data_IF_834010357387
#
_entry.id   IF_834010357387
#
_cell.length_a   1.000
_cell.length_b   1.000
_cell.length_c   1.000
_cell.angle_alpha   90.00
_cell.angle_beta   90.00
_cell.angle_gamma   90.00
#
_symmetry.space_group_name_H-M   'P 1'
#
loop_
_entity.id
_entity.type
_entity.pdbx_description
1 polymer ?
#
# COMPACT_ATOMS: atom_id res chain seq x y z
N UNK A 1 -11.48 5.47 15.54
CA UNK A 1 -11.73 5.04 13.83
C UNK A 1 -10.34 4.76 13.65
N UNK A 2 -10.09 3.58 12.41
CA UNK A 2 -8.87 2.90 12.46
C UNK A 2 -8.43 3.28 10.58
N UNK A 3 -8.26 4.09 9.98
CA UNK A 3 -8.23 4.17 8.62
C UNK A 3 -7.44 3.00 8.07
N UNK A 4 -7.79 2.19 6.84
CA UNK A 4 -7.12 0.68 6.67
C UNK A 4 -7.44 1.33 5.33
N UNK A 5 -6.36 0.30 4.33
CA UNK A 5 -6.29 -0.18 2.70
C UNK A 5 -6.25 -1.61 2.59
N UNK A 6 -6.82 -1.97 1.99
CA UNK A 6 -6.27 -3.47 0.98
C UNK A 6 -5.32 -3.28 0.51
N UNK A 7 -4.49 -4.35 0.34
CA UNK A 7 -3.04 -4.11 -0.39
C UNK A 7 -2.67 -5.41 -1.14
N UNK A 8 -2.90 -5.19 -2.14
CA UNK A 8 -2.63 -6.54 -3.05
C UNK A 8 -1.52 -6.46 -4.00
N UNK A 9 -0.19 -6.17 -3.39
CA UNK A 9 0.80 -5.74 -4.61
C UNK A 9 1.11 -6.75 -5.79
N UNK A 10 1.24 -6.74 -7.29
CA UNK A 10 1.57 -7.06 -7.79
C UNK A 10 0.43 -7.85 -8.56
N UNK A 11 -0.68 -7.65 -8.10
CA UNK A 11 -2.21 -8.30 -8.68
C UNK A 11 -2.76 -6.76 -9.73
N UNK A 12 -3.12 -7.00 -10.67
CA UNK A 12 -3.31 -6.11 -12.23
C UNK A 12 -2.03 -6.26 -13.13
N UNK A 13 -2.61 -5.47 -14.32
CA UNK A 13 -1.58 -5.57 -15.48
C UNK A 13 0.07 -5.98 -15.40
N UNK A 14 0.42 -6.28 -16.24
CA UNK A 14 1.90 -6.16 -16.23
C UNK A 14 2.58 -5.62 -16.32
N UNK A 15 1.92 -3.68 -16.84
CA UNK A 15 3.00 -2.76 -16.57
C UNK A 15 2.88 -2.39 -14.60
N UNK A 16 1.95 -3.67 -13.61
CA UNK A 16 1.92 -3.31 -12.15
C UNK A 16 3.51 -3.76 -11.74
N UNK A 17 4.65 -3.34 -12.21
CA UNK A 17 6.22 -3.67 -11.53
C UNK A 17 5.91 -2.11 -10.59
N UNK A 18 5.23 -1.17 -11.01
CA UNK A 18 5.15 0.15 -10.47
C UNK A 18 3.97 0.05 -9.33
N UNK A 19 3.18 -0.92 -9.22
CA UNK A 19 2.21 -1.11 -8.32
C UNK A 19 2.56 -1.13 -6.69
N UNK A 20 3.70 -1.23 -5.74
CA UNK A 20 4.41 -1.28 -5.18
C UNK A 20 4.77 0.33 -4.42
N UNK A 21 4.73 0.98 -5.97
CA UNK A 21 5.70 2.52 -5.71
C UNK A 21 4.19 3.14 -5.32
N UNK A 22 3.11 3.27 -6.27
CA UNK A 22 1.30 3.42 -5.87
C UNK A 22 1.01 3.74 -4.99
N UNK A 23 1.20 2.21 -4.10
CA UNK A 23 0.67 1.83 -2.90
C UNK A 23 1.10 2.79 -2.03
N UNK A 24 2.43 3.05 -2.21
CA UNK A 24 3.26 3.91 -0.65
C UNK A 24 2.36 5.39 -0.40
N UNK A 25 2.00 5.52 -1.96
CA UNK A 25 0.88 6.86 -2.16
C UNK A 25 -0.46 6.99 -1.49
N UNK A 26 -1.02 5.88 -1.17
CA UNK A 26 -2.09 5.54 -0.64
C UNK A 26 -1.98 5.69 0.93
N UNK A 27 -0.68 4.73 1.08
CA UNK A 27 -0.10 4.91 2.83
C UNK A 27 0.55 5.81 3.04
N UNK A 28 0.99 7.00 2.58
CA UNK A 28 1.63 8.25 3.01
C UNK A 28 -0.14 9.28 3.17
N UNK A 29 -1.13 8.88 2.26
CA UNK A 29 -2.27 9.84 2.58
C UNK A 29 -3.04 9.44 3.19
N UNK A 30 -2.93 8.12 4.24
CA UNK A 30 -3.65 7.89 5.31
C UNK A 30 -2.84 8.33 6.59
N UNK A 31 -1.28 8.36 6.50
CA UNK A 31 -0.72 8.64 7.32
C UNK A 31 -0.82 10.02 7.49
N UNK A 32 -0.72 11.25 6.77
CA UNK A 32 -1.40 12.35 7.57
C UNK A 32 -2.50 12.28 8.54
N UNK A 33 -3.56 11.43 8.20
CA UNK A 33 -4.47 11.55 9.38
C UNK A 33 -4.14 11.28 10.97
N UNK A 34 -2.85 11.11 11.17
CA UNK A 34 -1.96 11.07 12.30
C UNK A 34 -2.81 9.75 12.96
N UNK A 35 -3.40 8.56 12.94
CA UNK A 35 -4.05 7.69 13.01
C UNK A 35 -3.46 6.58 12.71
N UNK A 36 -3.29 5.38 13.84
CA UNK A 36 -2.59 4.26 13.47
C UNK A 36 -3.82 3.68 12.41
N UNK A 37 -2.68 3.17 11.30
CA UNK A 37 -2.83 2.29 10.17
C UNK A 37 -2.93 1.22 10.15
N UNK A 38 -3.98 0.42 9.48
CA UNK A 38 -4.22 -1.02 9.04
C UNK A 38 -4.50 -1.53 7.67
N UNK A 39 -3.67 -2.53 7.80
CA UNK A 39 -4.08 -3.15 6.15
C UNK A 39 -5.10 -4.21 6.57
N UNK A 40 -5.99 -3.80 5.90
CA UNK A 40 -7.16 -4.90 6.70
C UNK A 40 -7.64 -5.68 5.36
N UNK A 41 -6.98 -5.95 4.55
CA UNK A 41 -6.52 -6.99 3.64
C UNK A 41 -4.80 -7.03 2.96
N UNK A 42 -4.63 -8.20 3.22
CA UNK A 42 -2.99 -7.99 2.53
C UNK A 42 -3.35 -9.68 1.92
N UNK A 43 -2.35 -9.65 0.74
CA UNK A 43 -1.92 -10.88 0.26
C UNK A 43 -1.19 -11.82 1.25
N UNK A 44 -1.99 -12.95 1.39
CA UNK A 44 -1.32 -14.66 1.87
C UNK A 44 -1.10 -15.24 0.65
N UNK A 45 -1.55 -15.11 -0.25
CA UNK A 45 -1.22 -16.21 -1.79
C UNK A 45 -1.51 -15.81 -2.91
N UNK A 46 -2.09 -16.54 -4.11
CA UNK A 46 -2.43 -16.51 -5.35
C UNK A 46 -3.68 -15.80 -5.94
N UNK A 47 -3.62 -15.10 -6.52
CA UNK A 47 -4.74 -14.37 -7.11
C UNK A 47 -5.09 -15.56 -8.37
N UNK A 48 -5.71 -16.72 -8.55
CA UNK A 48 -5.81 -17.28 -9.73
C UNK A 48 -4.77 -18.00 -10.31
N UNK A 49 -3.98 -17.83 -11.52
CA UNK A 49 -3.39 -17.99 -11.63
C UNK A 49 -1.78 -17.58 -11.51
N UNK A 50 -1.69 -16.22 -11.13
CA UNK A 50 -0.62 -15.62 -10.39
C UNK A 50 -0.11 -16.26 -8.78
N UNK A 51 0.50 -16.04 -8.47
CA UNK A 51 1.41 -16.77 -7.50
C UNK A 51 2.31 -15.66 -6.78
N UNK A 52 2.81 -15.19 -5.73
CA UNK A 52 3.67 -13.95 -5.18
C UNK A 52 4.68 -15.34 -4.97
N UNK A 53 5.74 -15.03 -5.35
CA UNK A 53 7.22 -15.65 -5.56
C UNK A 53 7.54 -15.48 -3.77
N UNK A 54 8.54 -17.04 -3.48
CA UNK A 54 8.75 -17.39 -2.00
C UNK A 54 9.44 -15.77 -1.15
N UNK A 55 9.00 -15.59 -0.59
CA UNK A 55 9.85 -13.77 -0.24
C UNK A 55 9.39 -12.83 -0.48
N UNK A 56 8.30 -12.95 -1.46
CA UNK A 56 7.60 -11.77 -1.77
C UNK A 56 6.67 -11.05 -0.61
N UNK A 57 6.24 -11.88 -0.44
CA UNK A 57 4.50 -11.46 1.22
C UNK A 57 5.88 -10.77 1.90
N UNK A 58 6.80 -11.48 2.59
CA UNK A 58 8.03 -11.21 3.63
C UNK A 58 8.62 -9.79 3.24
N UNK A 59 8.44 -9.13 1.92
CA UNK A 59 8.94 -8.06 1.40
C UNK A 59 8.11 -7.14 1.50
N UNK A 60 6.80 -7.56 0.95
CA UNK A 60 5.52 -6.29 1.38
C UNK A 60 5.56 -6.34 2.86
N UNK A 61 5.49 -7.37 3.72
CA UNK A 61 5.40 -6.97 5.24
C UNK A 61 5.84 -5.96 5.40
N UNK A 62 7.18 -6.24 5.56
CA UNK A 62 8.56 -4.82 5.62
C UNK A 62 8.36 -3.95 5.11
N UNK A 63 7.67 -3.64 3.99
CA UNK A 63 7.44 -2.54 3.25
C UNK A 63 6.21 -1.86 4.19
N UNK A 64 5.18 -2.33 4.39
CA UNK A 64 4.25 -2.05 5.67
C UNK A 64 4.88 -1.04 6.54
N UNK A 65 5.36 -2.06 7.61
CA UNK A 65 6.09 -1.60 8.30
C UNK A 65 7.05 -0.60 8.35
N UNK A 66 7.44 -0.50 7.17
CA UNK A 66 8.08 0.93 6.77
C UNK A 66 7.53 2.16 6.91
N UNK A 67 6.67 1.90 6.49
CA UNK A 67 5.30 2.51 5.85
C UNK A 67 4.03 2.98 7.49
N UNK A 68 4.76 2.34 8.90
CA UNK A 68 4.16 2.63 10.13
C UNK A 68 2.34 1.67 9.85
N UNK A 69 2.30 1.18 8.96
CA UNK A 69 1.31 -0.32 9.67
C UNK A 69 1.29 -0.76 10.50
N UNK A 70 0.14 -0.91 11.60
CA UNK A 70 0.15 -1.42 12.80
C UNK A 70 -0.26 -3.12 12.88
N UNK A 71 -0.93 -2.98 11.69
CA UNK A 71 -1.53 -4.01 12.03
C UNK A 71 -2.24 -4.67 10.08
N UNK A 72 -1.56 -5.67 10.05
CA UNK A 72 -1.72 -6.46 8.70
C UNK A 72 -2.91 -7.70 8.45
N UNK A 73 -3.97 -8.00 7.99
CA UNK A 73 -5.13 -8.92 7.91
C UNK A 73 -5.03 -9.66 6.82
N UNK A 74 -4.52 -10.87 7.29
CA UNK A 74 -3.85 -11.68 5.86
C UNK A 74 -5.39 -12.10 5.02
N UNK A 75 -5.27 -11.97 3.50
CA UNK A 75 -6.41 -12.53 3.11
C UNK A 75 -6.01 -13.44 2.04
N UNK A 76 -6.27 -14.90 2.40
CA UNK A 76 -7.15 -15.35 3.53
C UNK A 76 -6.36 -16.44 4.32
N UNK A 77 -7.06 -16.95 5.35
CA UNK A 77 -6.41 -18.01 6.39
C UNK A 77 -6.29 -19.07 5.31
N UNK A 78 -7.89 -19.86 4.60
CA UNK A 78 -7.57 -20.93 4.29
C UNK A 78 -8.58 -20.19 2.79
N UNK A 79 -7.93 -21.34 1.50
CA UNK A 79 -8.27 -21.24 -0.04
C UNK A 79 -10.02 -21.71 0.37
N UNK A 80 -11.13 -20.84 -0.28
CA UNK A 80 -12.36 -20.70 -0.52
C UNK A 80 -12.60 -22.29 -1.41
N UNK A 81 -13.50 -22.94 -0.83
CA UNK A 81 -13.96 -24.14 -1.41
C UNK A 81 -14.63 -24.32 -2.49
N UNK A 82 -15.29 -23.32 -2.68
CA UNK A 82 -16.72 -22.53 -3.56
C UNK A 82 -16.75 -20.98 -3.81
N UNK A 83 -17.40 -20.95 -4.91
CA UNK A 83 -17.93 -19.68 -4.85
C UNK A 83 -16.75 -19.00 -6.13
N UNK A 84 -17.13 -16.81 -6.17
CA UNK A 84 -16.12 -16.79 -7.07
C UNK A 84 -14.97 -16.68 -6.72
N UNK A 85 -14.28 -17.06 -5.39
CA UNK A 85 -13.12 -16.76 -4.69
C UNK A 85 -12.14 -18.50 -4.93
N UNK A 86 -12.88 -18.94 -4.98
CA UNK A 86 -12.56 -20.39 -4.78
C UNK A 86 -10.41 -20.37 -5.69
N UNK A 87 -10.56 -19.45 -6.44
CA UNK A 87 -9.39 -19.56 -6.97
C UNK A 87 -8.27 -18.78 -6.04
N UNK A 88 -8.49 -17.79 -5.56
CA UNK A 88 -7.90 -17.48 -4.50
C UNK A 88 -7.43 -18.07 -3.25
N UNK A 89 -5.67 -18.46 -3.48
CA UNK A 89 -5.01 -19.41 -2.65
C UNK A 89 -4.77 -18.88 -0.93
N UNK A 90 -4.93 -19.32 0.11
CA UNK A 90 -4.98 -19.05 1.38
C UNK A 90 -3.50 -19.00 1.83
N UNK A 91 -3.26 -19.30 2.94
CA UNK A 91 -2.33 -19.78 3.86
C UNK A 91 -2.27 -21.39 4.13
N UNK A 92 -3.18 -21.69 3.46
CA UNK A 92 -3.78 -23.32 3.84
C UNK A 92 -4.33 -23.36 2.71
N UNK A 93 -4.49 -24.73 2.52
CA UNK A 93 -4.95 -25.27 0.72
C UNK A 93 -6.49 -25.68 1.16
N UNK A 94 -7.00 -25.83 0.17
CA UNK A 94 -8.48 -26.51 0.41
C UNK A 94 -8.47 -27.26 1.16
N UNK A 95 -7.85 -28.11 0.80
CA UNK A 95 -7.86 -29.78 2.12
C UNK A 95 -7.61 -28.89 3.55
N UNK A 96 -7.18 -27.64 3.67
CA UNK A 96 -6.65 -27.30 5.13
C UNK A 96 -5.64 -27.31 5.42
N UNK A 97 -4.87 -27.99 4.87
CA UNK A 97 -3.34 -28.38 4.83
C UNK A 97 -2.82 -26.80 4.55
N UNK A 98 -1.65 -26.48 5.81
CA UNK A 98 -0.41 -25.68 5.52
C UNK A 98 0.19 -25.91 4.01
N UNK A 99 0.24 -24.44 3.26
CA UNK A 99 1.08 -24.26 2.17
C UNK A 99 2.70 -23.82 2.38
N UNK A 100 3.19 -22.89 1.26
CA UNK A 100 4.07 -22.62 1.41
C UNK A 100 4.09 -20.76 1.82
N UNK A 101 2.79 -20.47 1.73
CA UNK A 101 2.64 -19.53 2.36
C UNK A 101 2.63 -19.17 3.72
N UNK A 102 2.20 -20.11 4.25
CA UNK A 102 1.86 -20.49 5.52
C UNK A 102 2.87 -20.39 6.37
N UNK A 103 4.11 -21.17 5.70
CA UNK A 103 5.49 -20.64 6.19
C UNK A 103 6.14 -19.71 6.16
N UNK A 104 6.16 -18.85 4.86
CA UNK A 104 6.41 -17.37 5.11
C UNK A 104 5.71 -16.62 5.93
N UNK A 105 4.55 -16.40 6.02
CA UNK A 105 3.87 -16.06 7.45
C UNK A 105 4.34 -16.25 8.61
N UNK A 106 4.79 -17.58 8.70
CA UNK A 106 5.44 -18.03 10.03
C UNK A 106 7.17 -17.14 10.24
N UNK A 107 7.60 -16.96 9.10
CA UNK A 107 8.90 -15.97 9.05
C UNK A 107 8.96 -14.29 9.35
N UNK A 108 7.47 -14.24 8.65
CA UNK A 108 7.15 -13.09 9.01
C UNK A 108 6.70 -12.68 10.43
N UNK A 109 6.02 -13.61 10.99
CA UNK A 109 5.68 -13.06 12.06
C UNK A 109 6.72 -13.32 13.80
N UNK A 110 7.56 -14.08 12.95
CA UNK A 110 9.07 -14.50 13.60
C UNK A 110 10.08 -13.04 13.67
N UNK A 111 9.63 -12.56 12.65
CA UNK A 111 10.55 -11.52 12.34
C UNK A 111 10.16 -10.28 13.10
N UNK A 112 8.98 -10.38 13.15
CA UNK A 112 8.24 -9.14 13.61
C UNK A 112 7.95 -9.06 15.18
N UNK A 113 7.88 -10.16 15.40
CA UNK A 113 8.32 -10.36 17.46
C UNK A 113 9.51 -10.07 17.67
N UNK A 114 10.63 -10.57 17.00
CA UNK A 114 12.17 -10.15 17.15
C UNK A 114 11.95 -8.34 17.25
N UNK A 115 11.44 -7.94 16.14
CA UNK A 115 11.49 -6.06 16.15
C UNK A 115 10.42 -5.57 17.32
N UNK A 116 9.42 -6.53 17.38
CA UNK A 116 9.15 -5.54 18.58
C UNK A 116 9.07 -4.72 19.80
N UNK A 117 10.56 -4.93 20.42
CA UNK A 117 11.58 -4.51 20.93
C UNK A 117 12.12 -3.07 20.84
N UNK A 118 12.27 -3.24 19.33
CA UNK A 118 12.36 -1.72 18.74
C UNK A 118 11.51 -0.48 18.33
N UNK A 119 10.42 -0.99 18.61
CA UNK A 119 9.16 -0.25 17.95
C UNK A 119 9.47 -0.01 16.53
N UNK A 120 8.63 1.13 16.23
CA UNK A 120 8.76 1.63 14.58
C UNK A 120 9.69 1.92 14.47
N UNK A 121 10.43 2.03 13.20
CA UNK A 121 11.24 2.42 12.36
C UNK A 121 11.35 4.15 12.58
N UNK A 122 12.35 4.84 13.18
CA UNK A 122 11.85 6.51 12.82
C UNK A 122 12.23 6.88 11.26
N UNK A 123 10.95 7.90 11.40
CA UNK A 123 11.35 8.40 9.98
C UNK A 123 11.67 9.79 10.27
N UNK A 124 12.23 10.46 9.60
CA UNK A 124 12.42 11.85 10.12
C UNK A 124 11.78 12.70 9.03
N UNK A 125 11.24 13.97 9.79
CA UNK A 125 10.16 14.61 9.29
C UNK A 125 10.46 14.99 7.68
N UNK A 126 9.55 14.85 6.54
CA UNK A 126 10.11 14.99 5.57
C UNK A 126 10.09 16.58 5.17
N UNK A 127 10.77 17.04 4.17
CA UNK A 127 11.17 18.44 3.99
C UNK A 127 9.89 18.95 2.39
N UNK A 128 9.81 17.63 2.12
CA UNK A 128 8.99 18.08 0.65
C UNK A 128 7.50 17.63 1.07
N UNK A 129 6.24 18.14 0.69
CA UNK A 129 4.69 17.88 0.23
C UNK A 129 4.45 17.08 -0.70
N UNK A 130 3.48 16.99 -1.16
CA UNK A 130 2.42 16.51 -2.15
C UNK A 130 1.10 16.70 -1.57
N UNK A 131 0.31 17.91 -2.71
CA UNK A 131 -0.77 18.26 -1.85
C UNK A 131 -1.68 17.21 -2.89
N UNK A 132 -2.73 16.79 -2.21
CA UNK A 132 -4.12 16.00 -2.73
C UNK A 132 -4.75 17.22 -2.42
N UNK A 133 -6.05 16.96 -3.58
CA UNK A 133 -7.31 17.84 -3.54
C UNK A 133 -8.23 16.97 -4.23
N UNK A 134 -9.07 16.11 -2.88
CA UNK A 134 -10.00 15.32 -3.67
C UNK A 134 -11.18 16.12 -4.21
N UNK A 135 -11.37 17.62 -3.99
CA UNK A 135 -12.44 18.17 -5.41
C UNK A 135 -12.10 17.87 -6.51
N UNK A 136 -10.39 18.19 -6.86
CA UNK A 136 -9.90 18.24 -8.53
C UNK A 136 -9.69 16.58 -8.55
N UNK A 137 -9.70 15.74 -7.79
CA UNK A 137 -9.90 13.91 -8.38
C UNK A 137 -11.66 14.04 -8.36
N UNK A 138 -12.14 14.31 -7.68
CA UNK A 138 -13.91 14.40 -8.10
C UNK A 138 -14.04 14.86 -9.26
N UNK A 139 -13.60 16.27 -9.62
CA UNK A 139 -13.98 16.73 -10.78
C UNK A 139 -12.95 15.92 -12.08
N UNK A 140 -11.69 15.80 -11.71
CA UNK A 140 -11.09 15.14 -13.03
C UNK A 140 -12.01 13.64 -13.37
N UNK A 141 -12.71 12.94 -11.95
CA UNK A 141 -13.56 11.88 -12.14
C UNK A 141 -14.87 12.02 -12.98
N UNK A 142 -15.45 13.27 -13.32
CA UNK A 142 -16.51 13.86 -13.84
C UNK A 142 -15.86 14.29 -15.18
N UNK A 143 -14.45 14.37 -15.46
CA UNK A 143 -14.03 15.42 -16.77
C UNK A 143 -13.36 13.86 -17.26
N UNK A 144 -13.52 12.73 -17.00
CA UNK A 144 -12.52 11.54 -17.43
C UNK A 144 -13.21 11.29 -19.32
N UNK A 145 -14.43 11.62 -19.25
CA UNK A 145 -15.18 11.64 -20.32
C UNK A 145 -14.71 12.30 -21.55
N UNK A 146 -13.87 13.93 -21.62
CA UNK A 146 -12.83 14.74 -22.17
C UNK A 146 -11.70 14.90 -22.64
N UNK A 147 -11.57 14.61 -20.99
CA UNK A 147 -9.89 14.79 -21.29
C UNK A 147 -8.83 13.46 -21.00
N UNK A 148 -8.17 13.46 -21.34
CA UNK A 148 -6.74 12.15 -21.67
C UNK A 148 -6.07 12.09 -20.72
N UNK A 149 -5.89 12.86 -19.49
CA UNK A 149 -5.10 12.71 -18.44
C UNK A 149 -5.74 13.43 -16.58
N UNK A 150 -6.24 11.98 -16.51
CA UNK A 150 -6.93 12.15 -14.63
C UNK A 150 -5.96 12.60 -13.77
N UNK A 151 -6.33 13.48 -13.06
CA UNK A 151 -5.39 14.24 -11.97
C UNK A 151 -4.80 13.18 -11.19
N UNK A 152 -5.24 11.86 -11.12
CA UNK A 152 -4.28 10.53 -10.26
C UNK A 152 -2.92 9.98 -10.88
N UNK A 153 -3.31 10.16 -12.47
CA UNK A 153 -1.90 10.33 -12.76
C UNK A 153 -0.72 11.40 -12.66
N UNK A 154 -1.21 12.86 -12.78
CA UNK A 154 0.01 13.65 -12.42
C UNK A 154 0.32 13.52 -10.73
N UNK A 155 -0.26 12.89 -9.88
CA UNK A 155 0.14 12.39 -8.33
C UNK A 155 0.78 11.21 -8.53
N UNK A 156 0.48 10.41 -9.56
CA UNK A 156 1.46 9.09 -9.71
C UNK A 156 2.68 9.04 -10.28
N UNK A 157 2.79 10.42 -11.50
CA UNK A 157 3.86 10.54 -11.82
C UNK A 157 4.61 11.45 -10.91
N UNK A 158 4.46 12.28 -10.18
CA UNK A 158 4.78 13.02 -8.72
C UNK A 158 5.78 11.92 -8.03
N UNK A 159 4.78 11.80 -7.38
CA UNK A 159 5.05 10.19 -6.35
C UNK A 159 6.15 9.37 -7.04
N UNK A 160 5.80 8.82 -8.43
CA UNK A 160 7.01 7.92 -8.81
C UNK A 160 8.88 8.69 -9.27
N UNK A 161 8.51 9.67 -9.42
CA UNK A 161 9.85 10.88 -9.16
C UNK A 161 10.48 10.36 -8.23
N UNK A 162 9.59 11.10 -7.30
CA UNK A 162 10.35 10.88 -5.61
C UNK A 162 10.74 9.57 -4.99
N UNK A 163 10.17 8.60 -5.20
CA UNK A 163 10.35 7.50 -5.10
C UNK A 163 11.62 6.56 -5.72
N UNK A 164 11.57 7.08 -6.78
CA UNK A 164 12.72 6.71 -8.04
C UNK A 164 14.19 7.26 -7.62
N UNK A 165 13.98 8.74 -6.90
CA UNK A 165 15.19 9.34 -6.24
C UNK A 165 15.37 9.03 -4.99
N UNK A 166 14.59 8.36 -4.17
CA UNK A 166 14.76 8.18 -2.49
C UNK A 166 14.57 9.36 -2.12
N UNK A 167 13.85 9.82 -2.80
CA UNK A 167 13.03 11.65 -1.52
C UNK A 167 12.56 11.24 -0.93
N UNK A 168 12.04 11.32 0.30
CA UNK A 168 11.04 11.42 1.52
C UNK A 168 10.02 12.67 1.22
N UNK A 169 9.08 12.07 1.58
CA UNK A 169 7.80 13.44 1.44
C UNK A 169 6.65 12.92 2.14
N UNK A 170 5.62 13.58 2.79
CA UNK A 170 4.65 13.89 3.31
C UNK A 170 3.25 14.25 1.64
N UNK A 171 2.15 13.51 1.71
CA UNK A 171 0.84 13.15 0.72
C UNK A 171 -0.12 14.51 2.09
N UNK A 172 0.01 15.23 1.38
CA UNK A 172 -0.87 16.99 2.65
C UNK A 172 -2.28 17.20 1.71
N UNK A 173 -3.03 17.02 2.55
CA UNK A 173 -4.23 18.04 2.03
C UNK A 173 -4.05 19.46 1.89
N UNK A 174 -4.68 19.28 0.06
CA UNK A 174 -4.69 20.82 0.30
C UNK A 174 -5.31 22.23 0.89
N UNK A 175 -6.01 21.78 1.36
CA UNK A 175 -7.09 22.77 2.18
C UNK A 175 -6.27 23.00 3.60
N UNK A 176 -4.74 21.73 3.91
CA UNK A 176 -4.52 22.01 5.27
C UNK A 176 -2.92 22.02 5.31
N UNK A 177 -2.55 22.75 4.00
CA UNK A 177 -1.29 23.52 3.91
C UNK A 177 -0.65 23.58 5.37
N UNK A 178 0.28 23.60 5.84
CA UNK A 178 1.30 23.76 6.75
C UNK A 178 2.86 24.75 6.45
N UNK A 179 3.11 25.44 7.16
CA UNK A 179 4.48 25.86 7.14
C UNK A 179 5.37 25.61 7.21
N UNK A 180 5.20 24.33 7.21
CA UNK A 180 6.32 22.93 7.83
C UNK A 180 7.05 22.61 6.95
N UNK A 181 6.68 22.92 5.52
CA UNK A 181 7.32 22.24 4.24
C UNK A 181 8.37 22.78 3.29
N UNK A 182 9.44 22.80 2.86
CA UNK A 182 10.44 23.30 2.33
C UNK A 182 10.18 23.53 0.67
N UNK A 183 9.55 22.33 0.44
CA UNK A 183 9.02 22.11 -0.89
C UNK A 183 7.51 21.26 -0.89
N UNK A 184 6.38 22.28 -1.40
CA UNK A 184 5.71 21.62 -2.25
C UNK A 184 4.72 21.58 -3.74
N UNK A 185 4.84 20.30 -4.15
CA UNK A 185 4.79 20.04 -5.35
C UNK A 185 2.77 19.77 -5.10
N UNK A 186 2.42 20.97 -6.18
CA UNK A 186 1.05 20.84 -6.91
C UNK A 186 0.74 20.25 -7.96
N UNK A 187 0.28 18.49 -8.14
CA UNK A 187 0.48 17.92 -9.60
C UNK A 187 -1.29 18.63 -9.79
N UNK A 188 -0.93 19.53 -10.78
CA UNK A 188 -1.77 19.63 -11.77
C UNK A 188 -3.55 20.01 -11.32
N UNK A 189 -3.44 21.23 -10.22
CA UNK A 189 -5.10 21.55 -10.17
C UNK A 189 -5.69 22.59 -11.68
#
# INVERSE_FOLDING_TARGET
DYPGIGFYPGYGNRESMGFWKTGSWYMKRIAETGKPMWCIEFVTGGFGIHHAAMGMNRMYAFWCLLHRMQMMLGWTWRSMLNGEEQYLTGMLNHDGRPNENYREYQWIASDFRKLEKYGFPYLPQPEIAVSYSYDSELMAAYAKMQYRMPYSNNLAIAHRILEERNLNYNVVDLHQMTEQYQIMIIPGE
#
